data_IF_480920846110
#
_entry.id   IF_480920846110
#
_cell.length_a   1.000
_cell.length_b   1.000
_cell.length_c   1.000
_cell.angle_alpha   90.00
_cell.angle_beta   90.00
_cell.angle_gamma   90.00
#
_symmetry.space_group_name_H-M   'P 1'
#
loop_
_entity.id
_entity.type
_entity.pdbx_description
1 polymer ?
#
# COMPACT_ATOMS: atom_id res chain seq x y z
N UNK A 1 -22.47 -2.11 -16.80
CA UNK A 1 -20.44 -2.11 -17.02
C UNK A 1 -20.54 -1.96 -15.66
N UNK A 2 -19.66 -2.50 -14.72
CA UNK A 2 -19.23 -3.19 -14.05
C UNK A 2 -18.04 -0.94 -13.65
N UNK A 3 -18.25 -0.94 -12.47
CA UNK A 3 -17.58 0.90 -12.14
C UNK A 3 -15.80 0.03 -11.90
N UNK A 4 -15.12 1.26 -11.93
CA UNK A 4 -13.61 0.49 -11.84
C UNK A 4 -13.47 0.42 -9.69
N UNK A 5 -14.33 0.86 -9.37
CA UNK A 5 -14.66 0.45 -7.61
C UNK A 5 -14.58 -0.85 -7.33
N UNK A 6 -15.92 -1.18 -8.66
CA UNK A 6 -16.63 -2.80 -8.35
C UNK A 6 -15.21 -3.71 -9.11
N UNK A 7 -14.44 -3.02 -9.81
CA UNK A 7 -13.71 -4.35 -10.62
C UNK A 7 -12.39 -3.98 -9.50
N UNK A 8 -11.62 -3.11 -8.34
CA UNK A 8 -10.76 -3.31 -7.84
C UNK A 8 -11.47 -4.25 -6.56
N UNK A 9 -12.68 -4.15 -6.09
CA UNK A 9 -13.12 -5.20 -5.11
C UNK A 9 -12.90 -6.60 -5.90
N UNK A 10 -13.47 -6.77 -6.99
CA UNK A 10 -12.88 -8.40 -7.86
C UNK A 10 -11.27 -8.61 -7.15
N UNK A 11 -10.49 -7.36 -7.42
CA UNK A 11 -9.02 -8.01 -7.33
C UNK A 11 -8.97 -8.10 -5.80
N UNK A 12 -9.26 -7.91 -5.16
CA UNK A 12 -9.49 -7.75 -3.70
C UNK A 12 -9.56 -8.84 -2.87
N UNK A 13 -10.91 -9.31 -3.79
CA UNK A 13 -11.29 -10.95 -3.32
C UNK A 13 -10.54 -11.71 -3.82
N UNK A 14 -9.94 -11.78 -4.97
CA UNK A 14 -9.15 -13.09 -5.27
C UNK A 14 -7.54 -12.75 -4.40
N UNK A 15 -7.06 -11.40 -3.63
CA UNK A 15 -5.62 -12.06 -2.97
C UNK A 15 -6.46 -12.18 -1.75
N UNK A 16 -7.58 -11.82 -1.07
CA UNK A 16 -8.07 -11.89 -0.09
C UNK A 16 -7.99 -13.82 0.10
N UNK A 17 -8.51 -14.40 -1.06
CA UNK A 17 -8.73 -15.98 -1.12
C UNK A 17 -7.20 -16.61 -1.32
N UNK A 18 -6.64 -16.00 -2.35
CA UNK A 18 -4.70 -16.06 -1.73
C UNK A 18 -4.08 -16.34 -1.05
N UNK A 19 -4.39 -15.07 0.09
CA UNK A 19 -3.54 -15.19 1.36
C UNK A 19 -4.76 -16.40 1.88
N UNK A 20 -5.64 -16.43 2.15
CA UNK A 20 -6.82 -17.91 3.17
C UNK A 20 -6.34 -18.98 2.59
N UNK A 21 -6.30 -19.08 1.65
CA UNK A 21 -5.27 -20.47 0.54
C UNK A 21 -3.89 -20.59 1.18
N UNK A 22 -3.46 -19.76 1.54
CA UNK A 22 -2.13 -19.70 2.76
C UNK A 22 -1.76 -20.20 3.78
N UNK A 23 -2.96 -19.81 4.23
CA UNK A 23 -3.45 -19.91 5.41
C UNK A 23 -2.79 -18.59 6.81
N UNK A 24 -2.43 -17.67 5.54
CA UNK A 24 -1.74 -16.33 6.08
C UNK A 24 -3.46 -15.49 7.11
N UNK A 25 -3.10 -14.83 8.06
CA UNK A 25 -4.74 -14.33 8.49
C UNK A 25 -3.52 -12.86 7.96
N UNK A 26 -5.30 -11.88 8.00
CA UNK A 26 -5.14 -10.71 7.14
C UNK A 26 -6.39 -9.83 7.85
N UNK A 27 -6.26 -8.11 7.51
CA UNK A 27 -7.24 -7.46 8.06
C UNK A 27 -7.03 -6.28 6.53
N UNK A 28 -8.07 -5.53 6.57
CA UNK A 28 -8.73 -4.87 5.60
C UNK A 28 -9.01 -3.61 5.73
N UNK A 29 -8.65 -2.42 5.30
CA UNK A 29 -8.94 -1.20 5.15
C UNK A 29 -9.07 -0.39 7.22
N UNK A 30 -9.74 -0.29 7.50
CA UNK A 30 -9.61 0.27 9.03
C UNK A 30 -9.58 -0.65 10.10
N UNK A 31 -9.89 -2.29 9.63
CA UNK A 31 -9.60 -2.90 11.10
C UNK A 31 -8.33 -2.87 11.13
N UNK A 32 -8.14 -3.78 12.51
CA UNK A 32 -6.69 -3.41 13.11
C UNK A 32 -6.22 -4.17 12.94
N UNK A 33 -4.73 -4.62 12.68
CA UNK A 33 -3.58 -5.53 13.07
C UNK A 33 -3.04 -5.35 14.12
N UNK A 34 -2.65 -4.11 14.93
CA UNK A 34 -2.00 -3.73 16.29
C UNK A 34 -2.09 -2.30 16.20
N UNK A 35 -1.87 -1.64 17.32
CA UNK A 35 -1.88 -0.32 17.99
C UNK A 35 -0.62 0.56 17.52
N UNK A 36 0.23 -0.26 17.49
CA UNK A 36 1.98 0.56 17.14
C UNK A 36 1.43 0.27 15.80
N UNK A 37 1.08 -0.38 14.54
CA UNK A 37 0.46 -0.18 13.13
C UNK A 37 -0.67 1.28 12.82
N UNK A 38 -1.62 0.85 13.68
CA UNK A 38 -2.54 1.47 13.43
C UNK A 38 -2.28 3.35 13.58
N UNK A 39 -1.43 3.23 14.90
CA UNK A 39 -1.01 4.62 15.17
C UNK A 39 -0.38 5.29 14.00
N UNK A 40 0.64 4.54 13.68
CA UNK A 40 1.98 4.81 12.47
C UNK A 40 1.20 5.48 11.10
N UNK A 41 0.46 5.00 10.78
CA UNK A 41 -0.85 4.78 9.59
C UNK A 41 -1.65 6.28 10.45
N UNK A 42 -1.95 6.57 10.75
CA UNK A 42 -2.62 7.69 11.75
C UNK A 42 -1.68 8.74 11.79
N UNK A 43 -0.59 8.88 12.02
CA UNK A 43 0.27 9.79 12.18
C UNK A 43 1.18 10.21 10.84
N UNK A 44 0.65 9.34 9.60
CA UNK A 44 1.28 9.99 8.45
C UNK A 44 0.70 10.54 7.67
N UNK A 45 0.19 11.54 6.77
CA UNK A 45 -0.24 11.92 5.84
C UNK A 45 -1.30 11.43 5.37
N UNK A 46 -2.21 11.26 4.41
CA UNK A 46 -2.68 10.29 3.38
C UNK A 46 -2.30 10.00 2.69
N UNK A 47 -2.68 9.70 1.78
CA UNK A 47 -1.89 9.36 0.01
C UNK A 47 -2.79 10.88 -0.31
N UNK A 48 -3.40 11.62 -0.19
CA UNK A 48 -3.75 12.79 -0.70
C UNK A 48 -3.05 13.74 0.09
N UNK A 49 -2.28 13.74 0.84
CA UNK A 49 -1.45 14.89 1.84
C UNK A 49 -2.43 15.57 2.73
N UNK A 50 -3.69 14.88 2.69
CA UNK A 50 -4.45 15.71 3.85
C UNK A 50 -4.49 15.26 5.54
N UNK A 51 -5.65 15.37 6.41
CA UNK A 51 -5.53 14.27 7.39
C UNK A 51 -6.60 13.39 7.38
N UNK A 52 -6.63 12.70 8.32
CA UNK A 52 -7.32 11.39 7.86
C UNK A 52 -6.53 9.58 8.17
N UNK A 53 -7.23 8.58 7.97
CA UNK A 53 -6.71 7.47 8.28
C UNK A 53 -6.18 7.52 6.70
N UNK A 54 -4.81 6.75 6.83
CA UNK A 54 -4.15 5.68 6.05
C UNK A 54 -5.07 4.83 6.10
N UNK A 55 -5.95 3.77 4.68
CA UNK A 55 -7.01 2.87 4.88
C UNK A 55 -6.10 2.14 3.71
N UNK A 56 -5.16 0.99 4.38
CA UNK A 56 -4.49 0.01 3.52
C UNK A 56 -5.78 -1.01 2.62
N UNK A 57 -5.53 -1.48 1.80
CA UNK A 57 -6.78 -2.65 1.10
C UNK A 57 -6.61 -3.60 2.00
N UNK A 58 -5.26 -4.09 1.90
CA UNK A 58 -5.18 -5.78 2.48
C UNK A 58 -3.43 -5.46 4.03
N UNK A 59 -3.91 -5.55 4.70
CA UNK A 59 -2.98 -5.46 5.67
C UNK A 59 -2.77 -6.87 6.58
N UNK A 60 -0.86 -7.26 6.37
CA UNK A 60 -1.02 -8.19 7.76
C UNK A 60 0.05 -8.62 8.23
N UNK A 61 0.69 -9.15 9.49
CA UNK A 61 1.63 -8.99 10.32
C UNK A 61 2.88 -10.61 9.81
N UNK A 62 3.45 -10.82 9.00
CA UNK A 62 4.12 -11.99 8.93
C UNK A 62 4.93 -12.46 9.78
N UNK A 63 4.86 -13.51 10.82
CA UNK A 63 6.14 -13.95 11.27
C UNK A 63 6.49 -14.83 10.62
N UNK A 64 8.27 -14.83 10.92
CA UNK A 64 9.06 -15.85 10.29
C UNK A 64 9.82 -16.86 11.29
N UNK A 65 10.18 -18.00 11.35
CA UNK A 65 10.75 -18.74 11.96
C UNK A 65 12.06 -18.41 13.21
N UNK A 66 12.55 -17.34 13.04
CA UNK A 66 13.27 -16.60 14.32
C UNK A 66 12.13 -15.87 15.19
N UNK A 67 11.34 -15.87 14.73
CA UNK A 67 10.25 -14.95 15.69
C UNK A 67 10.03 -13.29 15.48
N UNK A 68 10.61 -13.07 14.08
CA UNK A 68 10.68 -11.67 13.74
C UNK A 68 9.45 -11.48 12.88
N UNK A 69 8.64 -10.46 13.02
CA UNK A 69 7.88 -10.03 12.41
C UNK A 69 8.18 -8.59 11.13
N UNK A 70 7.37 -8.93 10.16
CA UNK A 70 7.11 -8.24 9.16
C UNK A 70 6.02 -7.72 8.97
N UNK A 71 5.30 -6.29 8.70
CA UNK A 71 4.57 -6.12 8.27
C UNK A 71 4.31 -5.57 7.13
N UNK A 72 3.11 -5.84 6.40
CA UNK A 72 2.44 -6.36 4.83
C UNK A 72 2.05 -5.16 4.48
N UNK A 73 1.86 -4.33 3.43
CA UNK A 73 0.94 -3.49 2.78
C UNK A 73 0.66 -3.70 1.77
N UNK A 74 -0.87 -4.22 1.21
CA UNK A 74 -0.82 -4.26 -0.01
C UNK A 74 -2.16 -3.32 -0.75
N UNK A 75 -1.77 -2.82 -1.63
CA UNK A 75 -2.47 -1.34 -2.41
C UNK A 75 -3.16 -2.19 -3.41
N UNK A 76 -4.26 -2.25 -3.83
CA UNK A 76 -4.90 -3.11 -5.22
C UNK A 76 -5.23 -1.56 -6.17
N UNK A 77 -5.46 -1.29 -7.46
CA UNK A 77 -5.52 -0.78 -8.56
C UNK A 77 -6.07 -1.37 -9.53
N UNK A 78 -7.21 -1.01 -10.22
CA UNK A 78 -7.04 -1.20 -11.40
C UNK A 78 -6.93 -0.75 -12.58
N UNK A 79 -6.22 -1.37 -13.47
CA UNK A 79 -5.37 -0.53 -14.88
C UNK A 79 -4.29 -1.19 -14.92
N UNK A 80 -3.76 -1.41 -16.02
CA UNK A 80 -2.43 -2.19 -16.25
C UNK A 80 -1.41 -1.27 -15.99
N UNK A 81 -1.62 0.18 -16.52
CA UNK A 81 -0.69 1.39 -16.33
C UNK A 81 -0.93 2.10 -15.19
N UNK A 82 -1.21 1.23 -13.91
CA UNK A 82 -1.67 1.39 -12.14
C UNK A 82 -0.63 1.08 -11.49
N UNK A 83 0.15 0.54 -11.78
CA UNK A 83 1.13 -0.20 -10.69
C UNK A 83 2.12 0.15 -10.42
N UNK A 84 2.87 1.04 -11.03
CA UNK A 84 3.84 1.86 -10.29
C UNK A 84 4.33 3.10 -11.26
N UNK A 85 4.73 4.12 -10.98
CA UNK A 85 5.58 5.14 -11.21
C UNK A 85 6.91 5.28 -10.62
N UNK A 86 8.10 5.43 -11.48
CA UNK A 86 9.57 5.47 -11.31
C UNK A 86 10.29 6.45 -11.66
N UNK A 87 11.17 7.01 -11.24
CA UNK A 87 11.59 8.25 -11.58
C UNK A 87 13.33 7.48 -12.30
N UNK A 88 13.83 8.12 -12.75
CA UNK A 88 14.59 8.14 -13.98
C UNK A 88 15.82 6.96 -13.32
N UNK A 89 16.06 7.17 -12.35
CA UNK A 89 16.91 6.15 -11.18
C UNK A 89 16.59 4.68 -11.05
N UNK A 90 15.03 4.57 -11.84
CA UNK A 90 14.18 3.15 -11.17
C UNK A 90 13.72 3.56 -10.35
N UNK A 91 13.36 4.15 -9.09
CA UNK A 91 13.06 4.33 -7.67
C UNK A 91 11.60 4.85 -7.79
N UNK A 92 10.88 4.34 -6.91
CA UNK A 92 9.64 4.25 -6.81
C UNK A 92 9.54 5.99 -6.11
N UNK A 93 8.41 6.64 -7.56
CA UNK A 93 8.76 8.44 -7.57
C UNK A 93 8.19 8.67 -6.68
N UNK A 94 7.84 8.85 -5.02
CA UNK A 94 7.07 9.32 -3.97
C UNK A 94 7.36 10.58 -3.71
N UNK A 95 8.65 11.26 -4.03
CA UNK A 95 8.85 12.64 -3.91
C UNK A 95 9.10 13.21 -5.46
N UNK A 96 8.83 14.80 -5.33
CA UNK A 96 9.42 15.20 -6.06
C UNK A 96 10.72 15.54 -6.19
N UNK A 97 11.14 15.44 -7.84
CA UNK A 97 12.76 15.31 -8.36
C UNK A 97 13.31 16.84 -8.96
N UNK A 98 12.40 17.80 -9.32
CA UNK A 98 12.54 18.98 -10.10
C UNK A 98 11.91 20.21 -9.56
N UNK A 99 11.78 20.98 -9.90
CA UNK A 99 11.38 22.84 -9.18
C UNK A 99 11.72 22.70 -7.98
N UNK A 100 10.41 23.90 -7.66
CA UNK A 100 10.65 24.74 -6.21
C UNK A 100 10.29 23.43 -5.00
N UNK A 101 9.57 22.44 -5.15
CA UNK A 101 9.19 21.52 -4.24
C UNK A 101 10.12 20.71 -4.31
N UNK A 102 10.95 20.22 -4.86
CA UNK A 102 11.90 19.35 -4.88
C UNK A 102 12.07 18.60 -3.62
N UNK A 103 12.14 17.48 -3.10
CA UNK A 103 12.19 16.83 -1.83
C UNK A 103 10.78 16.64 -1.14
N UNK A 104 9.63 17.51 -1.98
CA UNK A 104 8.27 17.38 -1.05
C UNK A 104 7.82 16.37 -2.00
N UNK A 105 6.35 15.46 -1.09
CA UNK A 105 6.07 14.31 -1.17
C UNK A 105 5.09 14.49 -2.93
N UNK A 106 5.33 13.71 -3.55
CA UNK A 106 4.35 13.48 -4.90
C UNK A 106 2.71 12.68 -4.35
N UNK A 107 2.07 13.08 -4.05
CA UNK A 107 0.89 12.50 -3.98
C UNK A 107 -0.10 12.25 -5.10
N UNK A 108 0.23 13.21 -6.13
CA UNK A 108 -0.31 12.68 -7.32
C UNK A 108 -0.16 10.92 -7.96
N UNK A 109 1.36 10.45 -7.73
CA UNK A 109 2.02 9.56 -8.02
C UNK A 109 0.93 8.64 -6.78
N UNK A 110 1.67 8.54 -5.40
CA UNK A 110 1.54 8.15 -3.96
C UNK A 110 -0.27 7.54 -4.07
N UNK A 111 -1.09 8.43 -4.89
CA UNK A 111 -2.54 8.06 -4.54
C UNK A 111 -2.78 7.42 -5.94
N UNK A 112 -1.93 7.96 -7.19
CA UNK A 112 -2.33 7.24 -8.56
C UNK A 112 -2.03 5.56 -9.04
N UNK A 113 -0.99 5.69 -8.46
CA UNK A 113 -0.25 3.80 -8.33
C UNK A 113 0.01 3.09 -7.23
N UNK A 114 -0.61 1.86 -7.33
CA UNK A 114 -0.54 0.51 -6.26
C UNK A 114 0.63 0.78 -5.44
N UNK A 115 1.88 0.35 -6.01
CA UNK A 115 3.39 0.48 -5.79
C UNK A 115 3.35 1.68 -4.67
N UNK A 116 3.34 2.82 -5.33
CA UNK A 116 3.63 4.09 -4.72
C UNK A 116 2.87 4.02 -3.75
N UNK A 117 1.41 3.83 -3.76
CA UNK A 117 0.57 3.99 -2.43
C UNK A 117 0.81 3.05 -1.13
N UNK A 118 1.61 1.26 -1.77
CA UNK A 118 1.88 0.92 -0.89
C UNK A 118 3.05 1.08 -0.07
N UNK A 119 3.69 1.45 -0.95
CA UNK A 119 5.19 2.38 -0.25
C UNK A 119 5.05 3.58 0.75
N UNK A 120 3.87 4.36 0.62
CA UNK A 120 3.50 5.56 1.20
C UNK A 120 3.04 4.66 2.88
N UNK A 121 2.37 4.02 2.86
CA UNK A 121 2.31 3.18 3.86
C UNK A 121 3.43 2.08 4.86
N UNK A 122 4.57 1.61 4.18
CA UNK A 122 5.40 1.08 4.42
C UNK A 122 6.33 1.81 5.28
N UNK A 123 6.41 3.33 4.52
CA UNK A 123 6.78 4.69 5.15
C UNK A 123 6.76 4.96 6.15
N UNK A 124 5.38 4.78 6.57
CA UNK A 124 4.92 5.31 7.56
C UNK A 124 5.07 4.68 8.69
N UNK A 125 4.91 3.00 8.44
CA UNK A 125 5.37 2.28 9.63
C UNK A 125 6.70 2.27 10.38
N UNK A 126 7.65 2.43 9.33
CA UNK A 126 8.97 2.64 9.32
C UNK A 126 9.03 3.87 9.90
N UNK A 127 8.51 4.89 9.86
CA UNK A 127 9.10 6.08 10.36
C UNK A 127 8.22 6.78 11.88
N UNK A 128 7.14 5.64 12.34
CA UNK A 128 6.38 5.95 13.56
C UNK A 128 6.04 4.53 14.07
N UNK A 129 6.85 3.54 14.05
CA UNK A 129 6.87 2.25 15.05
C UNK A 129 8.39 2.46 14.62
N UNK A 130 7.88 0.75 15.64
CA UNK A 130 9.28 0.27 15.95
C UNK A 130 10.22 -0.60 15.04
N UNK A 131 8.70 -0.68 14.20
CA UNK A 131 9.30 -1.92 13.22
C UNK A 131 10.43 -1.09 11.92
N UNK A 132 11.37 -2.07 11.71
CA UNK A 132 12.62 -1.65 10.23
C UNK A 132 12.46 -2.43 8.98
N UNK A 133 11.47 -3.27 9.57
CA UNK A 133 11.64 -4.41 8.04
C UNK A 133 10.04 -4.07 7.68
N UNK A 134 9.72 -3.59 6.53
CA UNK A 134 8.28 -3.68 6.05
C UNK A 134 8.07 -4.12 4.55
N UNK A 135 7.04 -4.55 4.20
CA UNK A 135 6.74 -5.53 2.25
C UNK A 135 5.82 -4.28 2.14
N UNK A 136 6.12 -3.79 1.36
CA UNK A 136 5.16 -2.96 0.33
C UNK A 136 4.65 -4.30 -0.74
N UNK A 137 3.55 -4.32 -1.48
CA UNK A 137 3.31 -4.98 -2.29
C UNK A 137 1.96 -4.15 -2.99
N UNK A 138 2.50 -3.74 -4.39
CA UNK A 138 1.05 -3.12 -5.31
C UNK A 138 0.98 -4.62 -6.28
N UNK A 139 -0.67 -4.39 -6.09
CA UNK A 139 -1.15 -5.39 -7.27
C UNK A 139 -2.37 -4.63 -8.52
N UNK A 140 -2.28 -4.67 -9.67
CA UNK A 140 -3.39 -4.48 -10.54
C UNK A 140 -3.63 -5.40 -11.11
N UNK A 141 -5.19 -5.12 -12.16
CA UNK A 141 -5.70 -6.00 -13.04
C UNK A 141 -6.05 -4.88 -14.13
N UNK A 142 -6.76 -6.08 -14.99
CA UNK A 142 -6.98 -5.20 -16.08
C UNK A 142 -7.86 -5.91 -16.56
N UNK A 143 -9.09 -5.43 -18.24
CA UNK A 143 -9.72 -5.86 -18.47
C UNK A 143 -9.36 -7.33 -19.47
N UNK A 144 -8.15 -7.20 -19.51
CA UNK A 144 -8.04 -8.79 -20.53
C UNK A 144 -7.26 -9.61 -19.17
N UNK A 145 -7.94 -9.42 -18.21
CA UNK A 145 -7.29 -10.81 -17.39
C UNK A 145 -8.52 -11.32 -17.03
N UNK A 146 -9.49 -12.14 -17.70
CA UNK A 146 -10.18 -13.07 -17.33
C UNK A 146 -11.01 -13.66 -16.42
#
# INVERSE_FOLDING_TARGET
>A
MATKQSKEVKIQREVEKWLTSYGMEFVTQNESVNPEIDKALLKAPSKTGGEGANLVDVKLLLKDSKLDYYPIMIELKWGSNKLEKLDKEEHVANTKTSGKEKGEPNYTNINGYAVNGAVHYANAILQYSSYTDVIAIGITGDEDEA
#
